data_IF_720462909068
#
_entry.id   IF_720462909068
#
_cell.length_a   1.000
_cell.length_b   1.000
_cell.length_c   1.000
_cell.angle_alpha   90.00
_cell.angle_beta   90.00
_cell.angle_gamma   90.00
#
_symmetry.space_group_name_H-M   'P 1'
#
loop_
_entity.id
_entity.type
_entity.pdbx_description
1 polymer ?
#
# COMPACT_ATOMS: atom_id res chain seq x y z
N UNK A 1 -29.62 -21.44 0.47
CA UNK A 1 -29.33 -19.65 1.18
C UNK A 1 -30.99 -18.90 0.81
N UNK A 2 -31.57 -18.78 -0.46
CA UNK A 2 -32.67 -18.21 -0.60
C UNK A 2 -33.69 -18.22 0.32
N UNK A 3 -33.57 -19.36 0.92
CA UNK A 3 -35.36 -19.06 2.07
C UNK A 3 -34.72 -18.92 3.00
N UNK A 4 -33.26 -19.15 3.42
CA UNK A 4 -32.53 -18.31 4.93
C UNK A 4 -32.36 -17.18 4.92
N UNK A 5 -32.61 -16.52 3.63
CA UNK A 5 -32.99 -15.05 3.49
C UNK A 5 -34.16 -14.37 3.13
N UNK A 6 -34.85 -15.32 3.33
CA UNK A 6 -36.53 -14.84 3.75
C UNK A 6 -37.24 -14.89 2.14
N UNK A 7 -36.98 -15.32 1.12
CA UNK A 7 -37.86 -15.19 -0.02
C UNK A 7 -38.68 -16.70 -0.27
N UNK A 8 -39.78 -16.64 -0.89
CA UNK A 8 -40.54 -17.22 -0.87
C UNK A 8 -41.41 -17.67 -2.35
N UNK A 9 -42.12 -18.71 -2.62
CA UNK A 9 -43.29 -18.93 -4.02
C UNK A 9 -41.65 -18.93 -5.11
N UNK A 10 -42.35 -17.66 -5.92
CA UNK A 10 -41.06 -17.74 -7.52
C UNK A 10 -39.78 -17.35 -7.00
N UNK A 11 -39.75 -16.38 -6.43
CA UNK A 11 -38.79 -15.51 -5.34
C UNK A 11 -37.74 -16.37 -5.32
N UNK A 12 -37.50 -17.63 -4.68
CA UNK A 12 -36.52 -18.70 -4.30
C UNK A 12 -35.80 -18.95 -5.83
N UNK A 13 -36.72 -19.46 -6.76
CA UNK A 13 -36.17 -20.01 -7.61
C UNK A 13 -35.17 -18.52 -8.61
N UNK A 14 -35.75 -17.34 -8.40
CA UNK A 14 -35.32 -16.17 -8.99
C UNK A 14 -33.78 -15.94 -8.21
N UNK A 15 -34.04 -15.81 -7.07
CA UNK A 15 -32.82 -15.40 -5.75
C UNK A 15 -31.71 -16.31 -5.87
N UNK A 16 -32.23 -18.10 -6.09
CA UNK A 16 -31.03 -18.83 -6.12
C UNK A 16 -30.39 -18.54 -7.77
N UNK A 17 -31.19 -18.43 -8.89
CA UNK A 17 -30.56 -18.18 -9.73
C UNK A 17 -29.53 -16.78 -9.78
N UNK A 18 -30.01 -15.79 -9.03
CA UNK A 18 -28.96 -14.45 -8.74
C UNK A 18 -27.67 -14.79 -8.41
N UNK A 19 -27.90 -15.65 -7.25
CA UNK A 19 -26.88 -16.36 -6.15
C UNK A 19 -25.72 -17.17 -7.26
N UNK A 20 -26.29 -17.73 -8.27
CA UNK A 20 -25.50 -18.84 -9.10
C UNK A 20 -24.60 -17.98 -9.61
N UNK A 21 -25.08 -17.31 -10.81
CA UNK A 21 -24.75 -16.03 -11.14
C UNK A 21 -23.53 -15.27 -10.61
N UNK A 22 -23.86 -15.31 -9.41
CA UNK A 22 -23.00 -13.98 -8.99
C UNK A 22 -21.72 -14.79 -8.50
N UNK A 23 -21.73 -16.30 -7.95
CA UNK A 23 -20.75 -17.06 -7.58
C UNK A 23 -19.68 -17.59 -9.23
N UNK A 24 -20.55 -17.41 -10.44
CA UNK A 24 -19.71 -18.04 -11.38
C UNK A 24 -18.99 -16.65 -11.81
N UNK A 25 -19.69 -15.86 -11.64
CA UNK A 25 -18.91 -14.42 -11.70
C UNK A 25 -17.60 -14.38 -11.41
N UNK A 26 -17.81 -14.24 -9.60
CA UNK A 26 -16.93 -14.33 -9.09
C UNK A 26 -15.41 -15.66 -8.96
N UNK A 27 -15.80 -16.59 -9.50
CA UNK A 27 -14.85 -17.53 -9.94
C UNK A 27 -14.55 -17.55 -11.18
N UNK A 28 -15.17 -16.66 -12.00
CA UNK A 28 -15.16 -16.64 -13.75
C UNK A 28 -13.92 -15.64 -14.16
N UNK A 29 -14.09 -14.42 -12.88
CA UNK A 29 -13.29 -13.63 -13.28
C UNK A 29 -12.33 -13.50 -11.82
N UNK A 30 -11.93 -14.22 -11.39
CA UNK A 30 -11.37 -14.20 -10.00
C UNK A 30 -11.40 -12.80 -9.25
N UNK A 31 -12.43 -13.00 -8.51
CA UNK A 31 -12.52 -11.70 -7.60
C UNK A 31 -12.18 -12.41 -6.28
N UNK A 32 -12.33 -11.16 -5.68
CA UNK A 32 -11.44 -11.40 -4.21
C UNK A 32 -12.40 -10.53 -3.12
N UNK A 33 -13.77 -9.94 -4.03
CA UNK A 33 -14.99 -9.70 -3.34
C UNK A 33 -15.90 -9.53 -4.30
N UNK A 34 -17.11 -10.49 -3.87
CA UNK A 34 -18.57 -10.20 -4.71
C UNK A 34 -19.62 -9.52 -3.89
N UNK A 35 -20.23 -8.68 -3.76
CA UNK A 35 -20.92 -8.41 -2.95
C UNK A 35 -22.61 -7.65 -3.79
N UNK A 36 -23.30 -8.13 -3.50
CA UNK A 36 -24.47 -7.41 -3.80
C UNK A 36 -25.51 -6.62 -2.69
N UNK A 37 -25.80 -5.26 -2.58
CA UNK A 37 -25.78 -4.54 -1.48
C UNK A 37 -26.91 -3.53 -2.09
N UNK A 38 -27.96 -3.19 -2.02
CA UNK A 38 -28.68 -3.88 -1.28
C UNK A 38 -29.46 -5.12 -2.77
N UNK A 39 -29.92 -6.25 -2.11
CA UNK A 39 -30.36 -6.85 -3.06
C UNK A 39 -32.01 -6.82 -2.65
N UNK A 40 -32.95 -6.81 -3.17
CA UNK A 40 -34.49 -6.04 -2.86
C UNK A 40 -35.31 -6.83 -3.87
N UNK A 41 -36.54 -6.93 -3.45
CA UNK A 41 -37.63 -7.81 -4.06
C UNK A 41 -38.48 -6.21 -4.39
N UNK A 42 -39.08 -6.04 -5.91
CA UNK A 42 -39.62 -5.21 -6.24
C UNK A 42 -41.43 -5.33 -6.05
N UNK A 43 -42.20 -4.66 -5.83
CA UNK A 43 -43.47 -4.72 -5.68
C UNK A 43 -43.96 -6.04 -6.26
N UNK A 44 -43.92 -6.01 -7.77
CA UNK A 44 -44.02 -7.09 -8.73
C UNK A 44 -43.83 -8.59 -8.43
N UNK A 45 -42.51 -8.56 -7.36
CA UNK A 45 -42.04 -9.83 -6.63
C UNK A 45 -41.01 -10.04 -7.34
N UNK A 46 -40.32 -9.66 -8.20
CA UNK A 46 -38.75 -9.44 -9.04
C UNK A 46 -38.18 -9.42 -7.57
N UNK A 47 -36.71 -10.25 -8.23
CA UNK A 47 -35.25 -10.34 -7.28
C UNK A 47 -34.15 -9.56 -7.88
N UNK A 48 -34.05 -7.94 -7.92
CA UNK A 48 -33.26 -7.12 -8.04
C UNK A 48 -32.32 -6.91 -7.53
N UNK A 49 -30.50 -7.02 -8.06
CA UNK A 49 -29.44 -6.50 -7.51
C UNK A 49 -29.63 -5.24 -7.94
N UNK A 50 -29.68 -3.99 -6.57
CA UNK A 50 -29.99 -2.96 -6.91
C UNK A 50 -28.63 -1.91 -7.34
N UNK A 51 -27.14 -2.81 -6.31
CA UNK A 51 -26.04 -2.67 -6.35
C UNK A 51 -25.02 -3.65 -6.44
N UNK A 52 -24.13 -3.37 -6.76
CA UNK A 52 -22.84 -4.43 -6.52
C UNK A 52 -21.73 -4.19 -6.47
N UNK A 53 -20.56 -4.60 -5.66
CA UNK A 53 -19.09 -4.43 -5.67
C UNK A 53 -18.77 -5.58 -5.75
N UNK A 54 -17.74 -5.18 -6.74
CA UNK A 54 -16.61 -6.28 -7.50
C UNK A 54 -15.22 -6.00 -7.69
N UNK A 55 -14.39 -6.85 -6.47
CA UNK A 55 -13.29 -6.48 -6.57
C UNK A 55 -12.48 -7.64 -7.27
N UNK A 56 -11.61 -7.30 -8.05
CA UNK A 56 -11.24 -8.35 -8.83
C UNK A 56 -9.46 -8.53 -8.15
N UNK A 57 -9.10 -9.81 -8.06
CA UNK A 57 -7.35 -10.26 -7.66
C UNK A 57 -6.62 -9.99 -8.78
N UNK A 58 -5.57 -8.66 -8.05
CA UNK A 58 -5.02 -7.83 -9.03
C UNK A 58 -3.67 -8.79 -9.82
N UNK A 59 -3.57 -10.01 -8.93
CA UNK A 59 -2.70 -11.12 -9.00
C UNK A 59 -3.26 -11.96 -10.45
N UNK A 60 -4.32 -12.21 -10.84
CA UNK A 60 -5.20 -12.85 -11.97
C UNK A 60 -5.24 -11.46 -13.13
N UNK A 61 -5.00 -10.55 -13.12
CA UNK A 61 -5.35 -9.66 -14.12
C UNK A 61 -4.72 -10.46 -15.45
N UNK A 62 -3.31 -10.47 -15.68
CA UNK A 62 -2.64 -10.81 -16.58
C UNK A 62 -3.58 -12.04 -17.51
N UNK A 63 -4.66 -12.96 -16.78
CA UNK A 63 -5.24 -13.44 -17.58
C UNK A 63 -6.50 -12.97 -18.01
N UNK A 64 -7.37 -11.67 -16.91
CA UNK A 64 -8.54 -11.15 -17.30
C UNK A 64 -7.88 -9.72 -17.75
N UNK A 65 -7.45 -9.47 -19.31
CA UNK A 65 -7.16 -8.32 -20.04
C UNK A 65 -8.27 -7.23 -20.47
N UNK A 66 -9.59 -7.83 -20.71
CA UNK A 66 -11.13 -7.05 -20.64
C UNK A 66 -10.81 -6.26 -19.17
N UNK A 67 -11.08 -6.73 -18.39
CA UNK A 67 -10.79 -6.23 -16.69
C UNK A 67 -9.96 -5.17 -16.46
N UNK A 68 -8.73 -5.57 -16.76
CA UNK A 68 -7.53 -4.43 -16.80
C UNK A 68 -7.71 -3.35 -17.73
N UNK A 69 -8.49 -3.45 -18.97
CA UNK A 69 -9.10 -2.44 -19.85
C UNK A 69 -10.42 -1.59 -19.06
N UNK A 70 -10.82 -1.97 -17.85
CA UNK A 70 -11.87 -1.57 -17.64
C UNK A 70 -11.39 -0.12 -16.34
N UNK A 71 -9.93 -0.39 -16.20
CA UNK A 71 -9.68 0.36 -15.59
C UNK A 71 -9.79 1.61 -16.01
N UNK A 72 -10.26 2.66 -14.95
CA UNK A 72 -10.16 4.09 -15.03
C UNK A 72 -9.22 5.14 -13.80
N UNK A 73 -7.98 5.38 -14.97
CA UNK A 73 -7.04 5.99 -14.11
C UNK A 73 -7.48 7.35 -13.57
N UNK A 74 -8.66 7.84 -13.78
CA UNK A 74 -8.72 9.47 -13.98
C UNK A 74 -9.68 9.17 -12.27
N UNK A 75 -10.55 8.02 -11.83
CA UNK A 75 -11.18 7.63 -10.78
C UNK A 75 -10.07 7.58 -9.82
N UNK A 76 -8.77 7.08 -9.90
CA UNK A 76 -7.86 6.79 -9.05
C UNK A 76 -7.14 7.60 -8.14
N UNK A 77 -6.28 7.61 -6.90
CA UNK A 77 -5.28 8.76 -6.31
C UNK A 77 -3.99 9.07 -7.58
N UNK A 78 -3.87 10.32 -7.76
CA UNK A 78 -2.34 10.29 -8.55
C UNK A 78 -1.66 9.81 -8.34
N UNK A 79 -0.88 9.45 -7.35
CA UNK A 79 0.07 9.19 -6.59
C UNK A 79 0.23 7.32 -6.63
N UNK A 80 -0.89 7.27 -6.46
CA UNK A 80 -1.22 5.54 -6.44
C UNK A 80 -0.77 4.98 -8.12
N UNK A 81 -1.94 6.08 -8.77
CA UNK A 81 -1.29 5.39 -10.47
C UNK A 81 0.19 5.91 -11.04
N UNK A 82 0.55 6.82 -9.96
CA UNK A 82 2.46 7.09 -10.17
C UNK A 82 3.19 6.00 -9.94
N UNK A 83 3.19 5.73 -8.70
CA UNK A 83 3.64 4.48 -8.10
C UNK A 83 3.74 3.32 -8.43
N UNK A 84 2.43 2.62 -9.22
CA UNK A 84 1.98 1.30 -10.04
C UNK A 84 2.84 1.23 -11.39
N UNK A 85 3.34 2.60 -12.19
CA UNK A 85 4.54 2.88 -13.00
C UNK A 85 5.64 2.07 -12.82
N UNK A 86 5.58 1.99 -11.48
CA UNK A 86 7.49 1.59 -10.57
C UNK A 86 7.23 0.07 -9.73
N UNK A 87 5.57 -0.43 -9.93
CA UNK A 87 5.70 -1.83 -9.38
C UNK A 87 5.92 -1.72 -7.98
N UNK A 88 5.53 -0.03 -7.37
CA UNK A 88 5.64 0.22 -5.84
C UNK A 88 4.10 0.07 -5.32
N UNK A 89 3.38 -0.89 -3.97
CA UNK A 89 2.38 -0.51 -3.52
C UNK A 89 2.77 0.54 -2.87
N UNK A 90 1.65 1.79 -2.61
CA UNK A 90 1.85 3.11 -2.41
C UNK A 90 0.42 2.99 -2.31
N UNK A 91 -0.28 3.24 -0.94
CA UNK A 91 -1.55 3.91 -0.74
C UNK A 91 -1.54 5.49 0.33
N UNK A 92 -2.29 6.34 -0.33
CA UNK A 92 -2.47 7.66 0.24
C UNK A 92 -2.80 7.77 1.45
N UNK A 93 -2.31 8.61 2.64
CA UNK A 93 -2.84 8.56 4.16
C UNK A 93 -2.97 10.26 4.27
N UNK A 94 -3.57 10.78 5.25
CA UNK A 94 -3.69 12.18 5.66
C UNK A 94 -2.80 12.94 6.22
N UNK A 95 -1.71 11.93 6.39
CA UNK A 95 -0.56 12.36 7.40
C UNK A 95 0.36 13.20 7.14
N UNK A 96 1.64 13.26 7.71
CA UNK A 96 2.59 14.15 7.49
C UNK A 96 4.10 13.21 7.53
N UNK A 97 4.14 12.15 7.66
CA UNK A 97 5.14 11.08 8.21
C UNK A 97 5.36 10.32 6.86
N UNK A 98 6.44 10.79 5.72
CA UNK A 98 6.40 9.56 4.44
C UNK A 98 6.65 8.24 4.94
N UNK A 99 6.39 7.11 4.76
CA UNK A 99 7.10 5.84 5.20
C UNK A 99 7.36 5.23 4.19
N UNK A 100 8.94 4.50 3.60
CA UNK A 100 9.08 3.83 3.31
C UNK A 100 9.64 2.16 3.76
N UNK A 101 8.75 1.72 3.28
CA UNK A 101 9.24 0.10 4.38
C UNK A 101 9.11 -1.15 3.38
N UNK A 102 10.32 -2.47 3.82
CA UNK A 102 9.52 -3.47 2.99
C UNK A 102 9.07 -4.51 3.74
N UNK A 103 7.93 -4.81 2.75
CA UNK A 103 7.10 -5.79 3.56
C UNK A 103 5.55 -5.27 4.03
N UNK A 104 4.30 -5.84 3.77
CA UNK A 104 2.90 -4.96 4.34
C UNK A 104 2.73 -5.16 5.72
N UNK A 105 3.37 -6.50 6.45
CA UNK A 105 3.49 -6.22 7.77
C UNK A 105 4.26 -5.47 8.51
N UNK A 106 5.54 -5.13 8.33
CA UNK A 106 6.41 -4.29 8.74
C UNK A 106 5.68 -2.45 8.39
N UNK A 107 5.41 -2.62 7.20
CA UNK A 107 4.92 -1.24 6.48
C UNK A 107 3.93 -0.59 7.60
N UNK A 108 3.00 -1.61 7.92
CA UNK A 108 1.59 -1.32 8.85
C UNK A 108 1.75 -0.94 10.59
N UNK A 109 2.88 -2.40 10.90
CA UNK A 109 3.59 -1.32 12.34
C UNK A 109 4.49 -0.71 12.18
N UNK A 110 4.85 0.27 11.28
CA UNK A 110 5.63 1.32 10.87
C UNK A 110 4.71 2.40 11.35
N UNK A 111 3.14 2.63 10.42
CA UNK A 111 2.09 3.47 10.43
C UNK A 111 1.81 3.06 12.29
N UNK A 112 2.04 2.34 12.77
CA UNK A 112 1.28 2.35 13.65
C UNK A 112 1.97 2.98 15.22
N UNK A 113 3.29 2.52 15.13
CA UNK A 113 4.28 3.07 15.62
C UNK A 113 4.47 4.56 15.73
N UNK A 114 4.21 5.46 14.24
CA UNK A 114 4.50 6.41 14.12
C UNK A 114 3.17 7.54 15.47
N UNK A 115 1.96 6.67 14.82
CA UNK A 115 0.82 6.84 15.97
C UNK A 115 0.69 7.14 16.80
N UNK A 116 1.61 5.90 17.51
CA UNK A 116 2.06 5.79 19.46
C UNK A 116 2.96 6.96 19.69
N UNK A 117 4.16 7.63 18.44
CA UNK A 117 4.63 8.17 18.78
C UNK A 117 3.91 10.26 18.74
N UNK A 118 3.15 9.91 18.60
CA UNK A 118 1.52 11.38 18.07
C UNK A 118 2.08 11.81 16.50
N UNK A 119 3.09 11.08 16.13
CA UNK A 119 2.51 11.69 14.40
C UNK A 119 1.64 10.75 13.37
N UNK A 120 1.52 11.01 12.38
CA UNK A 120 0.20 10.84 10.83
C UNK A 120 1.41 10.38 10.43
N UNK A 121 1.05 8.90 9.91
CA UNK A 121 1.62 8.63 8.82
C UNK A 121 1.01 8.95 7.21
N UNK A 122 1.88 9.85 6.05
CA UNK A 122 0.88 10.00 5.42
C UNK A 122 0.45 9.15 3.94
N UNK A 123 1.64 7.83 4.29
CA UNK A 123 1.12 6.56 2.98
C UNK A 123 1.59 5.60 4.10
N UNK A 124 1.30 4.68 3.11
CA UNK A 124 1.28 2.67 2.93
C UNK A 124 2.93 3.07 1.53
N UNK A 125 4.11 2.82 2.16
CA UNK A 125 4.87 2.46 1.19
C UNK A 125 5.16 1.27 0.99
N UNK A 126 5.17 -0.21 0.53
CA UNK A 126 5.95 -1.49 0.44
C UNK A 126 7.17 -1.18 -0.92
N UNK A 127 8.11 -1.04 -0.63
CA UNK A 127 9.33 -1.16 -1.74
C UNK A 127 9.69 -2.96 -2.26
N UNK A 128 8.80 -4.09 -1.34
CA UNK A 128 8.97 -5.30 -1.71
C UNK A 128 10.52 -5.70 -1.18
N UNK A 129 10.85 -7.06 -1.54
CA UNK A 129 11.93 -7.62 -0.72
C UNK A 129 13.17 -7.72 -1.86
N UNK A 130 12.69 -6.75 -3.12
CA UNK A 130 14.04 -6.63 -3.70
C UNK A 130 14.91 -5.06 -3.94
N UNK A 131 13.96 -4.27 -2.94
CA UNK A 131 14.62 -2.95 -2.68
C UNK A 131 16.03 -2.63 -3.68
N UNK A 132 16.39 -2.28 -5.02
CA UNK A 132 17.65 -1.85 -5.34
C UNK A 132 17.70 -0.33 -5.27
N UNK A 133 18.70 0.44 -5.91
CA UNK A 133 18.97 1.67 -5.53
C UNK A 133 17.45 2.81 -6.46
N UNK A 134 17.48 1.94 -7.69
CA UNK A 134 16.16 2.29 -8.59
C UNK A 134 14.41 2.44 -7.70
N UNK A 135 14.58 1.40 -6.85
CA UNK A 135 13.34 1.18 -6.59
C UNK A 135 13.04 2.65 -5.29
N UNK A 136 14.46 2.80 -4.64
CA UNK A 136 14.16 3.23 -3.26
C UNK A 136 14.46 5.06 -3.89
N UNK A 137 15.05 5.21 -5.10
CA UNK A 137 14.62 6.31 -5.83
C UNK A 137 13.34 7.04 -6.04
N UNK A 138 12.96 5.53 -6.63
CA UNK A 138 11.26 6.06 -7.48
C UNK A 138 10.55 6.53 -6.12
N UNK A 139 10.74 5.26 -5.37
CA UNK A 139 9.55 5.65 -3.92
C UNK A 139 10.34 7.08 -3.40
N UNK A 140 11.07 7.52 -3.00
CA UNK A 140 11.47 9.02 -2.84
C UNK A 140 10.44 10.37 -3.70
N UNK A 141 10.69 9.50 -5.20
CA UNK A 141 10.06 10.26 -6.18
C UNK A 141 8.55 10.96 -5.65
N UNK A 142 7.55 9.49 -5.47
CA UNK A 142 6.29 9.20 -5.06
C UNK A 142 6.09 9.89 -3.57
N UNK A 143 6.92 9.70 -2.68
CA UNK A 143 6.78 10.31 -1.03
C UNK A 143 6.95 11.84 -1.23
N UNK A 144 7.55 12.54 -2.14
CA UNK A 144 8.19 14.04 -2.25
C UNK A 144 7.29 14.42 -2.69
N UNK A 145 6.65 14.15 -4.17
CA UNK A 145 5.69 14.40 -5.07
C UNK A 145 3.93 14.78 -3.56
N UNK A 146 4.13 14.23 -2.66
CA UNK A 146 2.64 14.91 -1.86
C UNK A 146 3.25 15.50 -1.01
N UNK A 147 2.73 17.06 -1.15
CA UNK A 147 3.38 17.97 -0.25
C UNK A 147 2.69 18.16 1.23
N UNK A 148 2.47 16.98 1.59
CA UNK A 148 2.06 17.05 2.74
C UNK A 148 2.77 16.07 4.06
N UNK A 149 3.83 15.54 3.11
CA UNK A 149 5.14 15.19 3.91
C UNK A 149 6.23 16.21 3.82
N UNK A 150 6.72 15.74 5.57
CA UNK A 150 7.08 16.96 6.21
C UNK A 150 8.34 16.24 6.94
N UNK A 151 8.67 14.59 6.99
CA UNK A 151 9.25 14.03 7.03
C UNK A 151 9.32 12.50 6.84
N UNK A 152 10.75 11.73 6.04
CA UNK A 152 10.88 10.27 5.60
C UNK A 152 11.14 9.49 6.51
N UNK A 153 10.35 8.82 7.23
CA UNK A 153 10.99 7.03 7.67
C UNK A 153 11.06 6.13 7.19
N UNK A 154 12.37 5.76 6.71
CA UNK A 154 12.59 4.64 5.73
C UNK A 154 13.15 3.57 6.79
N UNK A 155 12.32 2.17 7.10
CA UNK A 155 12.09 1.21 7.95
C UNK A 155 12.47 -0.06 7.39
N UNK A 156 13.55 -0.36 7.24
CA UNK A 156 13.85 -1.60 6.62
C UNK A 156 14.21 -3.33 7.49
N UNK A 157 13.68 -4.32 7.11
CA UNK A 157 13.94 -5.06 8.04
C UNK A 157 15.25 -5.89 6.67
N UNK A 158 16.40 -6.50 6.90
CA UNK A 158 17.07 -7.06 5.88
C UNK A 158 16.80 -8.57 6.38
N UNK A 159 16.12 -9.65 5.35
CA UNK A 159 15.76 -10.62 5.80
C UNK A 159 16.63 -11.39 4.59
N UNK A 160 16.32 -11.41 3.14
CA UNK A 160 16.44 -11.62 1.93
C UNK A 160 17.40 -10.35 1.40
N UNK A 161 16.98 -9.17 2.06
CA UNK A 161 17.24 -7.87 1.27
C UNK A 161 18.36 -7.27 2.28
N UNK A 162 19.43 -7.52 1.97
CA UNK A 162 20.51 -6.82 2.25
C UNK A 162 20.57 -5.22 2.84
N UNK A 163 20.91 -5.04 3.89
CA UNK A 163 20.44 -3.22 4.34
C UNK A 163 22.00 -2.45 3.50
N UNK A 164 23.24 -2.93 3.37
CA UNK A 164 24.33 -2.55 2.84
C UNK A 164 23.93 -1.65 1.31
N UNK A 165 22.81 -2.44 0.64
CA UNK A 165 22.48 -2.31 -0.67
C UNK A 165 21.50 -1.51 -0.50
N UNK A 166 20.35 -1.39 0.66
CA UNK A 166 19.64 -0.02 0.80
C UNK A 166 20.10 0.71 0.70
N UNK A 167 21.10 0.75 1.86
CA UNK A 167 21.80 2.34 2.14
C UNK A 167 22.87 2.62 0.93
N UNK A 168 23.16 2.06 0.01
CA UNK A 168 23.73 2.71 -1.07
C UNK A 168 22.59 3.03 -2.23
N UNK A 169 21.27 2.38 -1.74
CA UNK A 169 20.46 2.93 -2.85
C UNK A 169 19.78 4.43 -2.00
N UNK A 170 19.61 4.36 -1.06
CA UNK A 170 19.57 5.64 -0.18
C UNK A 170 20.27 7.05 -0.60
N UNK A 171 21.58 6.38 -0.16
CA UNK A 171 22.78 7.35 -0.55
C UNK A 171 22.86 7.90 -1.77
N UNK A 172 22.39 6.88 -2.69
CA UNK A 172 22.18 6.88 -4.22
C UNK A 172 21.17 8.45 -4.81
N UNK A 173 20.05 7.59 -4.06
CA UNK A 173 18.66 8.34 -4.41
C UNK A 173 19.04 9.87 -3.69
N UNK A 174 19.52 10.20 -2.78
CA UNK A 174 19.51 11.68 -1.97
C UNK A 174 20.64 12.31 -3.03
N UNK A 175 21.56 12.17 -3.73
CA UNK A 175 22.30 12.47 -4.63
C UNK A 175 21.52 12.75 -5.90
N UNK A 176 20.56 12.13 -6.59
CA UNK A 176 19.99 12.15 -7.32
C UNK A 176 18.72 12.94 -7.61
N UNK A 177 18.06 13.55 -6.06
CA UNK A 177 17.20 14.31 -6.18
C UNK A 177 17.52 15.21 -4.54
N UNK A 178 16.78 16.22 -4.62
CA UNK A 178 16.40 17.50 -3.81
C UNK A 178 15.52 17.19 -2.62
N UNK A 179 16.07 16.33 -1.55
CA UNK A 179 15.11 16.18 -0.33
C UNK A 179 15.47 16.98 -0.01
N UNK A 180 14.59 17.87 0.32
CA UNK A 180 14.27 19.46 1.48
C UNK A 180 13.46 18.40 2.43
N UNK A 181 13.35 17.70 3.00
CA UNK A 181 12.71 17.07 4.21
C UNK A 181 13.75 15.81 5.36
N UNK A 182 13.74 16.07 6.66
CA UNK A 182 14.23 14.93 7.45
C UNK A 182 13.95 13.88 6.69
N UNK A 183 15.47 13.30 6.82
CA UNK A 183 15.29 11.71 6.42
C UNK A 183 15.85 10.78 7.78
N UNK A 184 14.70 9.90 8.17
CA UNK A 184 15.22 9.10 9.10
C UNK A 184 15.40 7.82 8.75
N UNK A 185 16.07 7.15 9.16
CA UNK A 185 16.45 5.47 8.74
C UNK A 185 16.63 4.48 9.56
N UNK A 186 15.93 3.29 9.64
CA UNK A 186 16.27 2.42 10.43
C UNK A 186 16.15 1.01 9.35
N UNK A 187 17.64 0.67 9.51
CA UNK A 187 18.19 -0.27 8.98
C UNK A 187 18.26 -1.89 10.07
N UNK A 188 17.91 -2.49 9.97
CA UNK A 188 18.01 -4.03 10.60
C UNK A 188 17.99 -5.39 10.28
N UNK A 189 18.72 -6.59 10.63
CA UNK A 189 19.00 -7.79 9.88
C UNK A 189 20.22 -7.85 8.75
N UNK A 190 20.17 -8.62 7.89
CA UNK A 190 21.55 -9.00 7.21
C UNK A 190 22.34 -7.21 6.75
N UNK A 191 23.16 -7.56 7.53
CA UNK A 191 24.59 -6.67 7.02
C UNK A 191 24.33 -4.90 7.20
N UNK A 192 22.91 -5.09 8.84
CA UNK A 192 22.80 -3.50 9.08
C UNK A 192 24.28 -2.67 9.85
N UNK A 193 24.80 -3.46 10.86
CA UNK A 193 26.22 -2.69 11.11
C UNK A 193 26.97 -2.06 9.90
N UNK A 194 26.82 -2.68 8.84
CA UNK A 194 27.66 -1.91 7.78
C UNK A 194 26.90 -0.86 6.95
N UNK A 195 25.79 -1.07 6.83
CA UNK A 195 24.48 0.01 6.31
C UNK A 195 24.88 1.51 7.25
N UNK A 196 24.59 1.16 8.74
CA UNK A 196 24.84 1.86 9.19
C UNK A 196 25.86 3.28 9.17
N UNK A 197 27.18 1.94 9.05
CA UNK A 197 28.39 2.77 9.07
C UNK A 197 28.20 3.67 7.57
N UNK A 198 27.83 2.68 6.55
CA UNK A 198 27.84 3.64 5.24
C UNK A 198 26.67 4.91 5.20
N UNK A 199 25.72 4.96 5.95
CA UNK A 199 24.57 6.63 5.85
C UNK A 199 25.62 7.30 6.84
N UNK A 200 26.60 7.03 8.15
CA UNK A 200 26.85 7.76 8.60
C UNK A 200 28.42 8.38 8.28
N UNK A 201 29.20 7.90 7.21
CA UNK A 201 30.21 7.83 6.83
C UNK A 201 30.36 8.91 5.27
N UNK A 202 28.70 8.73 4.84
CA UNK A 202 28.01 9.50 3.89
C UNK A 202 27.59 11.27 4.36
N UNK A 203 28.33 12.02 3.92
CA UNK A 203 28.27 13.43 3.96
C UNK A 203 26.75 14.22 4.01
N UNK A 204 25.77 13.41 4.53
CA UNK A 204 24.42 13.26 4.21
C UNK A 204 23.36 13.49 5.37
N UNK A 205 22.95 14.57 6.13
CA UNK A 205 22.20 14.15 7.28
C UNK A 205 21.12 13.72 7.10
N UNK A 206 21.73 12.34 7.91
CA UNK A 206 20.40 10.90 7.70
C UNK A 206 20.44 10.99 9.43
N UNK A 207 19.09 10.88 10.17
CA UNK A 207 19.15 10.67 11.28
C UNK A 207 18.65 8.83 11.46
N UNK A 208 19.78 8.34 12.02
CA UNK A 208 19.45 7.08 11.99
C UNK A 208 18.84 6.28 13.49
N UNK A 209 17.99 5.54 13.23
CA UNK A 209 17.36 4.66 14.59
C UNK A 209 17.70 3.68 14.83
N UNK A 210 17.91 3.57 16.21
CA UNK A 210 18.74 2.34 16.84
C UNK A 210 17.37 1.10 17.32
N UNK A 211 16.09 1.80 16.77
CA UNK A 211 15.26 0.63 16.93
C UNK A 211 13.63 1.43 15.85
N UNK A 212 12.61 0.38 16.44
CA UNK A 212 11.61 1.04 15.36
C UNK A 212 11.03 2.34 16.59
N UNK A 213 10.63 2.16 17.68
CA UNK A 213 10.47 3.02 18.58
C UNK A 213 11.15 4.63 18.55
N UNK A 214 12.58 4.04 18.91
CA UNK A 214 13.01 5.72 19.11
C UNK A 214 13.41 6.32 17.21
N UNK A 215 13.24 5.25 16.29
CA UNK A 215 13.23 5.97 14.55
C UNK A 215 11.81 6.68 14.67
N UNK A 216 10.83 6.16 15.19
CA UNK A 216 9.52 6.90 14.89
C UNK A 216 9.47 7.90 15.70
N UNK A 217 10.08 7.79 16.89
CA UNK A 217 10.04 9.12 17.71
C UNK A 217 11.16 10.41 17.33
N UNK A 218 11.79 9.93 16.47
CA UNK A 218 12.96 10.62 15.52
C UNK A 218 11.95 10.98 14.55
N UNK A 219 11.44 10.42 13.59
CA UNK A 219 10.50 11.25 12.59
C UNK A 219 9.84 12.45 13.13
N UNK A 220 8.83 12.28 14.17
CA UNK A 220 7.98 12.92 14.94
C UNK A 220 8.73 14.37 15.07
N UNK A 221 9.90 13.86 15.96
CA UNK A 221 10.42 15.24 16.36
C UNK A 221 11.12 16.06 15.68
N UNK A 222 11.54 15.34 14.03
CA UNK A 222 11.76 16.26 13.25
C UNK A 222 10.97 17.57 12.81
N UNK A 223 9.62 16.87 12.65
CA UNK A 223 8.39 17.94 12.50
C UNK A 223 8.14 18.54 13.35
N UNK A 224 8.83 19.39 14.55
CA UNK A 224 7.99 19.55 15.27
C UNK A 224 9.01 21.10 15.76
#
# INVERSE_FOLDING_TARGET
LAFGLGFEGAQVRAAAGLILKLYEAFVGADCSVAEINPLVTTKDGQVLALDAKINFDDNALYRHKDVEEMRDLDEEEDLEVEASKYDLNYIKLDGNIGCMVNGAGLAMGTMDIIKLAGGEPANFLDVGGGASAQTVENGFKILLSDPNVKAILINIFGGIVRCDRVAEGVIQARKNIDVNVPIVVRLAGTNADVAAQMLEESDMDFAVGNGLKDAAEKAVMAIQ
#
